data_IF_916407100378
#
_entry.id   IF_916407100378
#
_cell.length_a   1.000
_cell.length_b   1.000
_cell.length_c   1.000
_cell.angle_alpha   90.00
_cell.angle_beta   90.00
_cell.angle_gamma   90.00
#
_symmetry.space_group_name_H-M   'P 1'
#
loop_
_entity.id
_entity.type
_entity.pdbx_description
1 polymer ?
#
# COMPACT_ATOMS: atom_id res chain seq x y z
N UNK A 1 0.19 17.06 -1.30
CA UNK A 1 0.27 16.30 -2.44
C UNK A 1 -1.13 17.02 -3.28
N UNK A 2 -0.91 17.11 -4.53
CA UNK A 2 -2.36 17.60 -5.48
C UNK A 2 -3.29 16.17 -5.86
N UNK A 3 -4.50 16.65 -5.71
CA UNK A 3 -5.40 15.57 -6.24
C UNK A 3 -4.69 14.68 -8.07
N UNK A 4 -4.43 15.91 -8.82
CA UNK A 4 -3.79 15.51 -9.60
C UNK A 4 -2.21 14.67 -9.80
N UNK A 5 -1.58 14.68 -9.01
CA UNK A 5 -0.47 13.86 -8.44
C UNK A 5 -0.59 12.62 -8.35
N UNK A 6 -1.97 12.68 -7.34
CA UNK A 6 -2.22 11.29 -6.65
C UNK A 6 -3.12 10.41 -8.01
N UNK A 7 -3.63 11.07 -8.65
CA UNK A 7 -4.28 10.20 -10.00
C UNK A 7 -3.48 9.65 -10.79
N UNK A 8 -2.11 10.09 -10.88
CA UNK A 8 -1.67 9.38 -11.77
C UNK A 8 -0.42 8.59 -11.23
N UNK A 9 -0.76 8.44 -9.90
CA UNK A 9 -0.13 7.42 -9.15
C UNK A 9 -0.86 5.87 -8.77
N UNK A 10 -2.43 6.50 -9.47
CA UNK A 10 -3.43 4.88 -8.85
C UNK A 10 -2.93 3.65 -9.87
N UNK A 11 -3.39 2.83 -8.99
CA UNK A 11 -2.35 1.25 -9.06
C UNK A 11 -0.67 0.95 -10.23
N UNK A 12 -0.23 2.08 -9.67
CA UNK A 12 1.27 2.36 -9.99
C UNK A 12 1.74 1.90 -8.56
N UNK A 13 3.05 0.58 -8.62
CA UNK A 13 3.65 0.02 -7.75
C UNK A 13 4.52 1.43 -7.25
N UNK A 14 4.45 1.83 -6.40
CA UNK A 14 5.41 3.02 -6.09
C UNK A 14 5.91 3.07 -4.22
N UNK A 15 6.85 3.58 -4.17
CA UNK A 15 7.62 3.91 -2.84
C UNK A 15 6.70 5.52 -2.02
N UNK A 16 6.21 5.37 -0.96
CA UNK A 16 5.23 6.51 -0.76
C UNK A 16 5.97 7.02 0.48
N UNK A 17 6.09 8.00 0.60
CA UNK A 17 6.18 8.68 1.88
C UNK A 17 5.26 9.98 2.34
N UNK A 18 5.12 9.23 3.75
CA UNK A 18 4.09 9.94 4.53
C UNK A 18 4.71 11.24 5.42
N UNK A 19 3.45 11.67 5.57
CA UNK A 19 4.23 13.32 6.48
C UNK A 19 4.93 13.05 7.51
N UNK A 20 4.83 11.84 8.44
CA UNK A 20 5.29 11.35 9.25
C UNK A 20 6.71 10.66 9.40
N UNK A 21 7.05 10.72 8.34
CA UNK A 21 8.93 10.56 7.83
C UNK A 21 8.26 9.02 7.41
N UNK A 22 7.38 8.13 7.36
CA UNK A 22 7.12 6.79 7.11
C UNK A 22 7.23 6.47 6.15
N UNK A 23 8.37 5.90 5.36
CA UNK A 23 8.46 5.30 3.98
C UNK A 23 8.01 4.10 3.55
N UNK A 24 6.55 3.44 2.63
CA UNK A 24 6.63 2.42 2.56
C UNK A 24 6.09 2.20 0.85
N UNK A 25 6.53 0.91 0.71
CA UNK A 25 5.97 0.08 -0.83
C UNK A 25 4.54 -0.31 -0.63
N UNK A 26 4.17 -0.28 -1.81
CA UNK A 26 2.60 -0.37 -2.02
C UNK A 26 2.29 0.30 -3.71
N UNK A 27 0.69 0.12 -2.99
CA UNK A 27 -0.12 0.52 -4.12
C UNK A 27 -1.13 1.62 -3.90
N UNK A 28 -1.69 2.54 -4.46
CA UNK A 28 -2.79 3.31 -4.28
C UNK A 28 -3.69 3.13 -4.94
N UNK A 29 -5.03 2.53 -4.12
CA UNK A 29 -6.28 2.37 -5.06
C UNK A 29 -7.57 3.48 -4.65
N UNK A 30 -8.43 3.94 -5.72
CA UNK A 30 -9.54 4.98 -5.08
C UNK A 30 -10.80 4.31 -5.12
N UNK A 31 -11.63 4.84 -4.75
CA UNK A 31 -13.15 4.06 -4.75
C UNK A 31 -13.92 5.35 -4.63
N UNK A 32 -15.30 5.52 -5.40
CA UNK A 32 -16.05 6.69 -4.99
C UNK A 32 -17.04 6.03 -4.25
N UNK A 33 -17.53 7.40 -3.29
CA UNK A 33 -18.15 7.06 -2.30
C UNK A 33 -19.77 7.95 -2.55
N UNK A 34 -20.39 7.10 -3.15
CA UNK A 34 -21.94 7.72 -3.29
C UNK A 34 -22.09 8.13 -2.64
N UNK A 35 -22.50 8.57 -1.00
CA UNK A 35 -22.92 9.20 0.13
C UNK A 35 -22.38 10.31 0.36
N UNK A 36 -20.97 10.36 -0.03
CA UNK A 36 -20.62 11.83 0.66
C UNK A 36 -20.48 12.39 -1.27
N UNK A 37 -20.29 11.55 -2.06
CA UNK A 37 -20.05 12.13 -3.71
C UNK A 37 -18.69 13.07 -3.98
N UNK A 38 -17.95 11.81 -3.41
CA UNK A 38 -16.53 11.96 -3.54
C UNK A 38 -15.55 10.85 -3.14
N UNK A 39 -14.57 11.10 -4.11
CA UNK A 39 -12.97 10.13 -4.73
C UNK A 39 -12.62 9.98 -2.88
N UNK A 40 -12.72 8.51 -3.05
CA UNK A 40 -11.38 8.22 -1.43
C UNK A 40 -10.72 7.33 -1.73
N UNK A 41 -9.19 7.77 -1.19
CA UNK A 41 -8.34 6.84 -1.82
C UNK A 41 -7.62 6.54 -0.78
N UNK A 42 -6.70 5.01 -1.28
CA UNK A 42 -6.58 4.06 0.23
C UNK A 42 -5.14 3.37 -0.17
N UNK A 43 -4.44 2.98 0.50
CA UNK A 43 -2.82 2.75 0.23
C UNK A 43 -2.80 1.66 1.19
N UNK A 44 -3.00 0.21 -0.11
CA UNK A 44 -2.58 -0.97 0.00
C UNK A 44 -0.64 -1.44 0.48
N UNK A 45 -0.40 -1.54 1.78
CA UNK A 45 1.08 -1.72 2.00
C UNK A 45 1.72 -3.15 0.67
N UNK A 46 2.96 -2.98 0.37
CA UNK A 46 3.52 -4.31 -0.07
C UNK A 46 3.02 -5.96 0.91
N UNK A 47 2.89 -5.98 1.76
CA UNK A 47 2.53 -7.19 2.68
C UNK A 47 1.21 -7.43 2.63
N UNK A 48 0.50 -6.49 1.78
CA UNK A 48 -0.87 -6.73 2.36
C UNK A 48 -1.35 -7.22 0.94
N UNK A 49 -0.59 -6.52 -0.65
CA UNK A 49 -1.09 -6.77 -1.90
C UNK A 49 -1.95 -7.81 -2.23
N UNK A 50 -1.21 -9.49 -1.71
CA UNK A 50 -1.66 -10.31 -2.36
C UNK A 50 -2.47 -11.16 -1.51
N UNK A 51 -2.83 -10.36 -0.63
CA UNK A 51 -3.83 -10.83 0.35
C UNK A 51 -4.98 -10.04 0.35
N UNK A 52 -4.90 -8.74 -0.37
CA UNK A 52 -6.42 -7.94 -1.15
C UNK A 52 -6.90 -8.06 -1.91
N UNK A 53 -5.84 -8.90 -3.10
CA UNK A 53 -6.08 -9.50 -4.28
C UNK A 53 -6.56 -10.83 -4.56
N UNK A 54 -6.56 -11.36 -3.31
CA UNK A 54 -7.05 -12.42 -3.26
C UNK A 54 -8.71 -12.33 -2.85
N UNK A 55 -8.84 -11.27 -1.23
CA UNK A 55 -9.86 -11.25 -1.27
C UNK A 55 -10.84 -10.49 -2.34
N UNK A 56 -10.28 -9.20 -2.94
CA UNK A 56 -10.83 -8.75 -4.01
C UNK A 56 -11.62 -9.98 -5.29
N UNK A 57 -10.49 -11.24 -5.63
CA UNK A 57 -10.53 -11.88 -6.43
C UNK A 57 -12.41 -12.99 -5.84
N UNK A 58 -12.43 -13.17 -4.44
CA UNK A 58 -13.51 -13.51 -3.74
C UNK A 58 -14.62 -12.80 -3.50
N UNK A 59 -14.91 -11.40 -4.01
CA UNK A 59 -16.12 -10.20 -3.53
C UNK A 59 -15.76 -9.97 -1.45
N UNK A 60 -14.77 -10.38 -1.40
CA UNK A 60 -14.41 -10.23 0.63
C UNK A 60 -14.74 -8.43 0.60
N UNK A 61 -15.49 -8.20 1.10
CA UNK A 61 -15.13 -6.35 1.30
C UNK A 61 -14.30 -6.30 2.57
N UNK A 62 -15.70 -6.78 3.71
CA UNK A 62 -14.74 -6.68 4.98
C UNK A 62 -13.11 -7.16 4.42
N UNK A 63 -12.64 -8.17 4.31
CA UNK A 63 -11.26 -8.36 4.13
C UNK A 63 -10.56 -7.45 3.23
N UNK A 64 -11.05 -7.03 2.14
CA UNK A 64 -10.45 -5.70 1.91
C UNK A 64 -9.89 -4.96 2.63
N UNK A 65 -11.10 -4.39 3.16
CA UNK A 65 -10.76 -2.94 4.25
C UNK A 65 -10.04 -3.00 5.06
N UNK A 66 -9.96 -4.53 5.35
CA UNK A 66 -8.79 -4.78 6.86
C UNK A 66 -7.58 -4.76 6.44
N UNK A 67 -7.49 -4.58 4.74
CA UNK A 67 -5.85 -4.74 4.40
C UNK A 67 -5.30 -3.45 4.03
N UNK A 68 -6.15 -2.36 3.74
CA UNK A 68 -5.87 -0.54 3.61
C UNK A 68 -6.27 0.04 4.20
N UNK A 69 -5.50 0.91 4.14
CA UNK A 69 -5.56 2.56 5.39
C UNK A 69 -5.93 3.78 4.05
N UNK A 70 -7.02 3.78 4.39
CA UNK A 70 -7.91 5.21 4.36
C UNK A 70 -6.25 6.49 4.17
N UNK A 71 -6.21 7.30 3.18
CA UNK A 71 -5.33 8.62 3.18
C UNK A 71 -6.04 9.62 2.45
N UNK A 72 -5.43 10.86 2.92
CA UNK A 72 -5.98 11.99 2.21
C UNK A 72 -4.54 12.40 1.31
N UNK A 73 -5.16 13.63 0.15
CA UNK A 73 -3.80 13.97 -0.27
C UNK A 73 -2.76 14.87 0.86
N UNK A 74 -3.22 15.28 2.20
CA UNK A 74 -2.61 16.21 2.77
C UNK A 74 -1.49 15.07 3.39
N UNK A 75 -2.08 14.02 3.64
CA UNK A 75 -1.27 12.55 4.53
C UNK A 75 -0.08 12.06 3.38
N UNK A 76 0.53 12.22 2.33
CA UNK A 76 1.19 12.10 1.28
C UNK A 76 2.35 12.89 1.48
N UNK A 77 3.48 13.08 1.29
CA UNK A 77 4.60 13.97 0.91
C UNK A 77 5.17 13.76 -0.51
N UNK A 78 5.08 12.17 -0.54
CA UNK A 78 5.62 12.27 -2.05
C UNK A 78 5.46 10.81 -2.25
N UNK A 79 5.10 10.53 -4.16
CA UNK A 79 5.01 8.77 -4.49
C UNK A 79 6.38 8.93 -5.75
N UNK A 80 6.56 7.81 -5.47
CA UNK A 80 7.88 7.49 -6.50
C UNK A 80 7.46 5.88 -6.99
N UNK A 81 7.35 6.07 -8.21
CA UNK A 81 7.59 4.51 -9.30
C UNK A 81 8.62 4.26 -8.99
N UNK A 82 8.39 2.90 -8.50
CA UNK A 82 9.59 1.67 -8.24
C UNK A 82 10.43 1.36 -9.20
N UNK A 83 11.91 1.52 -8.60
CA UNK A 83 12.46 0.86 -10.28
C UNK A 83 12.73 -0.36 -10.09
N UNK A 84 13.56 -0.80 -11.04
CA UNK A 84 13.83 -2.19 -11.00
C UNK A 84 14.85 -2.70 -10.09
N UNK A 85 15.65 -1.55 -9.63
CA UNK A 85 16.62 -2.06 -8.72
C UNK A 85 16.07 -1.61 -7.49
N UNK A 86 15.32 -0.58 -6.96
CA UNK A 86 14.69 -0.88 -5.96
C UNK A 86 13.34 -1.43 -5.35
N UNK A 87 13.23 -2.46 -6.52
CA UNK A 87 12.16 -3.32 -6.28
C UNK A 87 12.72 -4.88 -5.65
N UNK A 88 13.85 -4.95 -6.34
CA UNK A 88 14.99 -6.34 -6.13
C UNK A 88 14.87 -5.64 -4.34
N UNK A 89 15.57 -4.89 -4.16
CA UNK A 89 15.96 -4.66 -2.73
C UNK A 89 14.80 -4.13 -1.44
N UNK A 90 13.66 -4.20 -2.22
CA UNK A 90 12.33 -4.06 -1.53
C UNK A 90 12.27 -5.63 -1.31
N UNK A 91 12.19 -6.35 -2.04
CA UNK A 91 11.98 -7.78 -2.07
C UNK A 91 13.05 -8.47 -1.13
N UNK A 92 14.72 -7.87 -0.85
CA UNK A 92 15.06 -8.87 0.15
C UNK A 92 14.48 -8.26 1.10
N UNK A 93 14.42 -7.14 1.19
CA UNK A 93 13.75 -6.56 2.97
C UNK A 93 12.97 -6.77 3.17
N UNK A 94 11.72 -7.25 2.62
CA UNK A 94 11.04 -7.99 3.02
C UNK A 94 11.21 -9.97 3.40
N UNK A 95 12.11 -10.02 2.52
CA UNK A 95 12.68 -11.69 2.90
C UNK A 95 13.66 -11.52 4.00
N UNK A 96 14.01 -10.34 4.05
CA UNK A 96 15.21 -10.80 5.60
C UNK A 96 13.70 -10.40 7.14
N UNK A 97 13.05 -9.69 6.95
CA UNK A 97 11.70 -9.58 7.53
C UNK A 97 11.35 -10.94 8.00
N UNK A 98 10.96 -11.54 7.12
CA UNK A 98 9.85 -12.43 7.16
C UNK A 98 11.01 -13.50 7.83
N UNK A 99 12.12 -13.79 7.68
CA UNK A 99 13.23 -14.69 8.21
C UNK A 99 13.04 -14.65 9.53
N UNK A 100 13.45 -13.05 9.96
CA UNK A 100 13.40 -12.44 11.45
C UNK A 100 12.24 -13.19 12.20
N UNK A 101 10.67 -13.39 11.64
CA UNK A 101 9.75 -13.55 11.97
C UNK A 101 9.71 -14.99 12.38
N UNK A 102 9.98 -15.99 11.33
CA UNK A 102 10.23 -17.26 11.46
C UNK A 102 10.81 -18.18 12.63
N UNK A 103 11.84 -17.08 12.61
CA UNK A 103 13.07 -17.75 13.71
C UNK A 103 13.02 -16.82 14.84
N UNK A 104 11.69 -15.92 15.48
CA UNK A 104 11.19 -15.68 16.50
C UNK A 104 10.13 -16.42 16.63
N UNK A 105 9.26 -16.94 16.03
CA UNK A 105 8.24 -17.76 16.14
C UNK A 105 8.92 -19.34 16.32
N UNK A 106 9.88 -20.00 15.81
CA UNK A 106 10.98 -21.35 15.84
C UNK A 106 11.27 -21.11 17.57
N UNK A 107 11.73 -19.97 18.14
CA UNK A 107 11.97 -19.62 19.78
C UNK A 107 11.56 -19.85 20.66
N UNK A 108 10.83 -20.34 20.56
CA UNK A 108 9.17 -20.53 21.97
C UNK A 108 9.25 -22.10 21.79
#
# INVERSE_FOLDING_TARGET
>A
MTALEIQDAINVYSMFTFWDGRKEPGILINRFNLQRSQVEYFFVPQENMQAYKNAFDRFDREACMELIEHVTPDDLVSIRPVSLSDYKMILQLIGERNQQLAAKNQGN
#
